data_IF_550789275297
#
_entry.id   IF_550789275297
#
_cell.length_a   1.000
_cell.length_b   1.000
_cell.length_c   1.000
_cell.angle_alpha   90.00
_cell.angle_beta   90.00
_cell.angle_gamma   90.00
#
_symmetry.space_group_name_H-M   'P 1'
#
loop_
_entity.id
_entity.type
_entity.pdbx_description
1 polymer ?
#
# COMPACT_ATOMS: atom_id res chain seq x y z
N UNK A 1 -4.17 -4.79 6.36
CA UNK A 1 -3.19 -4.38 5.56
C UNK A 1 -3.15 -3.01 4.29
N UNK A 2 -2.79 -1.73 4.02
CA UNK A 2 -2.96 -1.33 3.21
C UNK A 2 -1.72 -0.62 1.72
N UNK A 3 -2.36 -0.38 0.83
CA UNK A 3 -1.19 -0.09 -0.21
C UNK A 3 0.34 1.09 0.25
N UNK A 4 0.15 2.05 1.16
CA UNK A 4 0.91 2.42 1.58
C UNK A 4 1.98 1.84 2.42
N UNK A 5 1.19 1.01 3.58
CA UNK A 5 1.54 0.64 4.37
C UNK A 5 3.14 -0.65 3.58
N UNK A 6 2.48 -1.33 2.81
CA UNK A 6 3.01 -2.46 2.32
C UNK A 6 4.64 -1.73 1.13
N UNK A 7 3.77 -0.61 0.48
CA UNK A 7 5.16 -0.08 0.49
C UNK A 7 6.19 0.60 0.80
N UNK A 8 5.68 1.22 1.71
CA UNK A 8 7.03 1.21 2.90
C UNK A 8 7.96 0.16 3.54
N UNK A 9 7.13 -0.79 4.02
CA UNK A 9 7.47 -2.10 4.56
C UNK A 9 7.98 -2.79 2.91
N UNK A 10 7.80 -2.82 2.20
CA UNK A 10 8.59 -3.68 0.88
C UNK A 10 9.62 -2.84 0.92
N UNK A 11 10.06 -1.34 0.58
CA UNK A 11 10.96 -0.92 0.35
C UNK A 11 11.85 -0.66 1.44
N UNK A 12 12.07 -0.82 2.62
CA UNK A 12 12.52 -0.81 3.90
C UNK A 12 12.90 -2.21 4.00
N UNK A 13 12.53 -3.00 4.19
CA UNK A 13 12.78 -5.06 3.65
C UNK A 13 13.78 -4.81 2.37
N UNK A 14 13.81 -4.45 1.48
CA UNK A 14 14.68 -4.73 0.14
C UNK A 14 15.83 -3.99 0.84
N UNK A 15 15.62 -2.69 1.03
CA UNK A 15 17.03 -2.05 1.33
C UNK A 15 17.91 -2.80 2.43
N UNK A 16 16.85 -3.33 3.77
CA UNK A 16 18.13 -3.88 4.51
C UNK A 16 18.51 -5.19 4.35
N UNK A 17 17.33 -5.96 3.62
CA UNK A 17 18.02 -7.39 3.20
C UNK A 17 18.79 -7.88 1.61
N UNK A 18 18.52 -6.34 1.10
CA UNK A 18 20.01 -6.44 -0.38
C UNK A 18 20.99 -6.11 0.25
N UNK A 19 21.41 -5.49 1.48
CA UNK A 19 22.42 -5.46 1.79
C UNK A 19 22.96 -6.69 2.39
N UNK A 20 22.46 -7.20 2.99
CA UNK A 20 22.35 -8.53 3.43
C UNK A 20 22.88 -9.46 3.08
N UNK A 21 22.10 -9.80 1.58
CA UNK A 21 22.34 -10.45 0.85
C UNK A 21 23.82 -10.27 -0.24
N UNK A 22 24.19 -9.23 -0.65
CA UNK A 22 24.79 -8.66 -1.06
C UNK A 22 26.27 -8.98 -0.22
N UNK A 23 26.36 -8.54 1.05
CA UNK A 23 27.46 -9.54 2.13
C UNK A 23 27.64 -10.60 2.35
N UNK A 24 26.66 -11.37 1.76
CA UNK A 24 26.40 -13.06 2.06
C UNK A 24 26.55 -13.01 3.52
N UNK A 25 25.58 -12.34 3.91
CA UNK A 25 24.48 -12.56 5.68
C UNK A 25 23.77 -13.31 5.77
N UNK A 26 22.71 -13.04 4.56
CA UNK A 26 21.97 -14.37 4.59
C UNK A 26 21.95 -14.67 3.21
N UNK A 27 21.28 -16.05 2.93
CA UNK A 27 21.01 -16.56 1.88
C UNK A 27 19.47 -15.82 1.13
N UNK A 28 18.77 -16.67 -0.17
CA UNK A 28 17.98 -15.80 -1.00
C UNK A 28 16.66 -16.71 -0.38
N UNK A 29 16.97 -17.55 0.20
CA UNK A 29 15.77 -18.31 0.92
C UNK A 29 15.67 -17.57 2.25
N UNK A 30 16.77 -17.70 3.00
CA UNK A 30 16.59 -16.89 4.57
C UNK A 30 15.76 -15.50 4.04
N UNK A 31 16.47 -14.75 3.12
CA UNK A 31 15.73 -13.13 2.68
C UNK A 31 13.74 -13.58 2.79
N UNK A 32 13.66 -14.78 1.58
CA UNK A 32 12.18 -14.87 1.40
C UNK A 32 11.33 -15.42 2.87
N UNK A 33 12.32 -16.18 3.71
CA UNK A 33 11.52 -16.66 4.91
C UNK A 33 11.55 -15.31 5.75
N UNK A 34 12.61 -14.54 6.08
CA UNK A 34 12.44 -13.28 6.35
C UNK A 34 10.98 -12.23 5.77
N UNK A 35 10.83 -12.11 4.76
CA UNK A 35 10.07 -11.16 4.00
C UNK A 35 8.73 -12.21 4.42
N UNK A 36 8.09 -13.13 4.30
CA UNK A 36 7.23 -13.74 4.87
C UNK A 36 7.04 -13.69 6.29
N UNK A 37 7.97 -13.74 6.88
CA UNK A 37 7.28 -13.36 8.58
C UNK A 37 6.98 -11.86 8.88
N UNK A 38 8.13 -10.97 8.37
CA UNK A 38 7.87 -9.52 8.40
C UNK A 38 6.49 -9.04 8.00
N UNK A 39 5.21 -10.28 7.37
CA UNK A 39 4.08 -9.80 6.98
C UNK A 39 3.31 -9.82 8.15
N UNK A 40 2.28 -9.05 8.75
CA UNK A 40 1.25 -9.28 9.61
C UNK A 40 0.20 -11.00 8.99
N UNK A 41 0.13 -11.61 10.25
CA UNK A 41 -1.04 -13.11 9.90
C UNK A 41 -1.98 -12.52 9.10
N UNK A 42 -3.17 -11.74 9.73
CA UNK A 42 -3.95 -11.28 8.88
C UNK A 42 -3.65 -11.34 7.17
N UNK A 43 -2.75 -10.83 6.84
CA UNK A 43 -2.35 -10.65 5.09
C UNK A 43 -1.83 -11.69 4.78
N UNK A 44 -0.81 -12.66 5.39
CA UNK A 44 -0.35 -13.32 5.09
C UNK A 44 -1.40 -14.37 4.70
N UNK A 45 -2.28 -14.79 5.72
CA UNK A 45 -3.92 -15.51 5.45
C UNK A 45 -4.35 -15.48 3.89
N UNK A 46 -4.48 -14.37 3.38
CA UNK A 46 -5.04 -13.93 2.17
C UNK A 46 -3.89 -13.72 1.10
N UNK A 47 -2.62 -13.48 1.45
CA UNK A 47 -1.59 -14.42 0.19
C UNK A 47 -1.41 -15.45 0.27
N UNK A 48 -1.58 -16.33 1.25
CA UNK A 48 -1.49 -17.82 0.92
C UNK A 48 -2.26 -18.28 0.39
N UNK A 49 -3.59 -17.79 0.70
CA UNK A 49 -4.56 -18.77 -0.08
C UNK A 49 -4.68 -18.57 -1.85
N UNK A 50 -3.91 -16.63 -2.11
CA UNK A 50 -3.98 -16.40 -3.65
C UNK A 50 -2.68 -17.10 -4.08
N UNK A 51 -1.76 -17.53 -3.58
CA UNK A 51 -0.29 -17.73 -3.70
C UNK A 51 -0.83 -19.70 -4.03
N UNK A 52 -1.16 -20.37 -3.05
CA UNK A 52 -1.68 -21.46 -3.22
C UNK A 52 -2.57 -22.42 -4.64
N UNK A 53 -3.20 -20.92 -4.91
CA UNK A 53 -4.37 -21.12 -5.83
C UNK A 53 -3.43 -20.65 -7.34
N UNK A 54 -2.40 -19.61 -7.39
CA UNK A 54 -1.46 -19.98 -8.54
C UNK A 54 -0.80 -20.92 -8.59
N UNK A 55 -0.09 -21.51 -7.37
CA UNK A 55 1.49 -22.10 -7.28
C UNK A 55 0.45 -23.59 -6.17
N UNK A 56 -0.19 -24.58 -6.63
CA UNK A 56 -0.96 -25.74 -5.95
C UNK A 56 -0.13 -26.47 -5.68
N UNK A 57 1.43 -26.47 -6.54
CA UNK A 57 2.02 -27.76 -6.26
C UNK A 57 3.29 -27.21 -5.54
N UNK A 58 3.34 -26.22 -4.56
CA UNK A 58 4.07 -25.58 -3.87
C UNK A 58 3.82 -26.01 -2.28
N UNK A 59 5.65 -26.41 -2.32
CA UNK A 59 5.65 -27.41 -0.94
C UNK A 59 5.59 -26.05 0.34
N UNK A 60 5.15 -26.71 1.13
CA UNK A 60 4.73 -25.27 2.39
C UNK A 60 5.76 -25.48 3.51
N UNK A 61 6.79 -26.44 3.09
CA UNK A 61 8.24 -26.12 3.76
C UNK A 61 9.19 -25.34 3.34
N UNK A 62 8.90 -24.76 2.24
CA UNK A 62 9.72 -23.83 1.46
C UNK A 62 8.90 -22.41 1.85
N UNK A 63 9.56 -21.26 1.72
CA UNK A 63 9.12 -20.06 1.76
C UNK A 63 8.97 -19.73 0.72
N UNK A 64 7.73 -18.60 0.28
CA UNK A 64 7.36 -18.47 -1.22
C UNK A 64 8.43 -17.10 -1.59
N UNK A 65 8.56 -17.43 -2.79
CA UNK A 65 9.39 -16.57 -3.22
C UNK A 65 9.41 -14.66 -2.96
N UNK A 66 9.60 -13.91 -2.55
CA UNK A 66 9.73 -12.45 -2.61
C UNK A 66 8.51 -11.75 -3.80
N UNK A 67 9.13 -12.00 -4.79
CA UNK A 67 8.11 -11.46 -5.74
C UNK A 67 7.25 -12.23 -6.10
N UNK A 68 6.79 -13.07 -5.95
CA UNK A 68 5.48 -13.45 -5.98
C UNK A 68 4.67 -13.27 -5.37
N UNK A 69 4.81 -13.06 -3.49
CA UNK A 69 4.03 -12.44 -2.66
C UNK A 69 4.03 -10.96 -3.29
N UNK A 70 5.07 -10.17 -3.56
CA UNK A 70 4.71 -8.53 -4.16
C UNK A 70 3.48 -8.95 -5.16
N UNK A 71 3.85 -9.40 -6.18
CA UNK A 71 2.90 -9.80 -7.22
C UNK A 71 1.27 -9.50 -6.84
N UNK A 72 0.99 -10.88 -5.93
CA UNK A 72 -0.17 -10.82 -5.10
C UNK A 72 -0.42 -10.00 -4.47
N UNK A 73 0.41 -9.22 -3.39
CA UNK A 73 0.38 -8.18 -2.16
C UNK A 73 -0.18 -7.27 -3.61
N UNK A 74 0.44 -6.87 -4.25
CA UNK A 74 0.09 -5.64 -5.33
C UNK A 74 -1.86 -5.30 -5.90
N UNK A 75 -1.73 -6.77 -6.53
CA UNK A 75 -3.13 -7.30 -6.98
C UNK A 75 -4.18 -7.52 -5.68
N UNK A 76 -4.04 -7.69 -4.35
CA UNK A 76 -4.88 -7.83 -3.31
C UNK A 76 -5.34 -6.34 -2.63
N UNK A 77 -4.45 -5.43 -3.12
CA UNK A 77 -4.17 -4.03 -2.70
C UNK A 77 -4.67 -2.92 -3.62
N UNK A 78 -4.72 -3.31 -4.42
CA UNK A 78 -5.20 -2.75 -6.32
C UNK A 78 -7.14 -2.30 -5.78
N UNK A 79 -6.80 -0.95 -5.62
CA UNK A 79 -8.22 -0.36 -5.50
C UNK A 79 -9.01 -0.04 -6.80
N UNK A 80 -8.36 0.37 -7.92
CA UNK A 80 -8.88 -0.10 -9.41
C UNK A 80 -9.24 -1.09 -9.83
N UNK A 81 -9.92 -2.12 -8.97
CA UNK A 81 -10.48 -3.38 -10.11
C UNK A 81 -11.55 -3.26 -10.61
N UNK A 82 -12.22 -3.95 -11.92
CA UNK A 82 -13.17 -3.14 -12.81
C UNK A 82 -14.37 -4.31 -12.28
N UNK A 83 -14.09 -5.18 -10.87
CA UNK A 83 -15.73 -5.19 -10.29
C UNK A 83 -15.26 -4.68 -8.85
N UNK A 84 -14.51 -3.52 -8.65
CA UNK A 84 -14.28 -2.92 -7.65
C UNK A 84 -15.53 -2.11 -7.46
N UNK A 85 -16.86 -2.03 -7.18
CA UNK A 85 -18.20 -1.51 -6.94
C UNK A 85 -17.19 -0.35 -6.04
N UNK A 86 -17.49 1.08 -6.63
CA UNK A 86 -16.75 2.10 -5.70
C UNK A 86 -17.98 2.13 -4.52
N UNK A 87 -17.47 1.44 -3.61
CA UNK A 87 -18.00 1.73 -2.45
C UNK A 87 -17.56 2.98 -1.51
N UNK A 88 -17.77 4.25 -2.50
CA UNK A 88 -17.62 5.87 -2.20
C UNK A 88 -17.91 4.84 -0.39
N UNK A 89 -17.90 5.06 0.63
CA UNK A 89 -17.78 4.62 1.99
C UNK A 89 -18.09 6.40 2.09
N UNK A 90 -19.51 6.79 2.57
CA UNK A 90 -19.76 7.95 3.45
C UNK A 90 -18.56 8.31 4.16
N UNK A 91 -17.93 9.26 3.69
CA UNK A 91 -17.01 10.33 4.42
C UNK A 91 -16.99 11.55 3.94
N UNK A 92 -17.34 12.06 2.72
CA UNK A 92 -17.65 13.17 2.67
C UNK A 92 -18.35 13.96 2.86
N UNK A 93 -18.24 14.87 4.08
CA UNK A 93 -18.56 15.71 4.93
C UNK A 93 -18.89 16.67 3.86
N UNK A 94 -20.22 16.79 3.58
CA UNK A 94 -20.35 18.18 3.15
C UNK A 94 -20.22 19.40 3.88
N UNK A 95 -18.68 20.27 3.78
CA UNK A 95 -19.29 21.49 4.48
C UNK A 95 -20.09 22.34 3.23
N UNK A 96 -20.86 22.54 3.51
CA UNK A 96 -21.98 23.47 3.02
C UNK A 96 -21.11 24.90 2.35
N UNK A 97 -21.71 25.03 1.16
CA UNK A 97 -21.93 25.70 0.27
C UNK A 97 -23.04 27.16 0.62
N UNK A 98 -22.68 27.87 1.57
CA UNK A 98 -23.62 28.89 2.07
C UNK A 98 -23.70 30.25 0.74
N UNK A 99 -24.12 30.57 -0.30
CA UNK A 99 -23.71 31.37 -1.32
C UNK A 99 -24.45 32.18 -0.83
N UNK A 100 -24.52 33.27 -1.78
CA UNK A 100 -24.39 34.81 -2.26
C UNK A 100 -25.31 36.07 -0.73
N UNK A 101 -24.66 37.13 -0.84
CA UNK A 101 -24.83 38.38 -1.63
C UNK A 101 -23.98 39.40 -1.34
N UNK A 102 -23.04 39.86 -2.29
CA UNK A 102 -22.96 41.42 -2.54
C UNK A 102 -23.61 42.54 -1.93
N UNK A 103 -22.81 43.75 -1.73
CA UNK A 103 -23.30 45.17 -1.24
C UNK A 103 -21.88 45.79 -1.84
N UNK A 104 -21.91 46.52 -2.78
CA UNK A 104 -20.86 47.67 -3.12
C UNK A 104 -21.02 48.67 -2.43
N UNK A 105 -19.95 49.40 -1.89
CA UNK A 105 -19.65 50.75 -2.05
C UNK A 105 -18.21 51.39 -1.79
N UNK A 106 -17.76 52.72 -2.92
CA UNK A 106 -17.01 53.25 -2.73
C UNK A 106 -15.75 53.91 -1.88
N UNK A 107 -15.38 54.21 -2.11
CA UNK A 107 -14.18 55.48 -1.76
C UNK A 107 -13.19 55.62 -0.76
N UNK A 108 -12.20 55.86 -0.77
CA UNK A 108 -11.37 57.76 -1.27
C UNK A 108 -9.91 57.63 -0.85
N UNK A 109 -8.86 57.63 -1.86
CA UNK A 109 -7.51 58.25 -1.49
C UNK A 109 -7.17 58.35 0.22
N UNK A 110 -5.34 57.74 0.20
CA UNK A 110 -4.43 58.80 0.33
C UNK A 110 -3.38 58.47 0.61
N UNK A 111 -2.51 59.00 -0.43
CA UNK A 111 -0.73 58.74 -0.47
C UNK A 111 -0.03 59.60 0.94
N UNK A 112 0.67 59.01 1.90
CA UNK A 112 1.69 59.61 2.40
C UNK A 112 2.96 58.91 3.03
N UNK A 113 4.08 59.79 2.45
CA UNK A 113 5.50 59.50 3.12
C UNK A 113 5.84 58.42 4.07
#
# INVERSE_FOLDING_TARGET
MQMPHWKSYNRKFIHIAGWLESHKKISEDEKDLYFWKGIPQNFRDKLEARLLAIYPDHDLENPFKTDSVCKVAKSLLQRNRFDNERTLSEDETDYDSDSESDDEEDEDDSDSD
#
